data_IF_240344302863
#
_entry.id   IF_240344302863
#
_cell.length_a   1.000
_cell.length_b   1.000
_cell.length_c   1.000
_cell.angle_alpha   90.00
_cell.angle_beta   90.00
_cell.angle_gamma   90.00
#
_symmetry.space_group_name_H-M   'P 1'
#
loop_
_entity.id
_entity.type
_entity.pdbx_description
1 polymer ?
#
# COMPACT_ATOMS: atom_id res chain seq x y z
N UNK A 1 -32.33 -27.95 -12.50
CA UNK A 1 -31.85 -27.75 -13.13
C UNK A 1 -30.32 -27.90 -13.01
N UNK A 2 -28.86 -28.60 -12.53
CA UNK A 2 -28.09 -27.93 -12.06
C UNK A 2 -27.05 -28.20 -13.10
N UNK A 3 -26.38 -26.68 -13.28
CA UNK A 3 -25.31 -26.14 -14.58
C UNK A 3 -24.10 -27.06 -14.00
N UNK A 4 -23.62 -28.76 -14.75
CA UNK A 4 -22.13 -29.16 -14.60
C UNK A 4 -21.53 -27.95 -15.81
N UNK A 5 -20.87 -27.08 -15.35
CA UNK A 5 -20.00 -27.14 -16.48
C UNK A 5 -18.75 -25.15 -15.96
N UNK A 6 -18.25 -25.91 -15.15
CA UNK A 6 -17.00 -25.31 -14.91
C UNK A 6 -16.13 -26.76 -14.41
N UNK A 7 -15.13 -26.88 -16.02
CA UNK A 7 -14.35 -27.29 -15.57
C UNK A 7 -13.14 -26.95 -14.72
N UNK A 8 -12.66 -27.53 -14.12
CA UNK A 8 -11.53 -26.72 -13.00
C UNK A 8 -10.53 -25.41 -13.86
N UNK A 9 -10.85 -24.74 -13.88
CA UNK A 9 -9.42 -24.09 -14.69
C UNK A 9 -8.46 -24.60 -13.94
N UNK A 10 -7.04 -24.57 -14.40
CA UNK A 10 -6.15 -24.19 -13.46
C UNK A 10 -5.97 -23.15 -12.85
N UNK A 11 -6.08 -22.74 -12.02
CA UNK A 11 -5.88 -22.02 -10.85
C UNK A 11 -4.60 -20.57 -10.78
N UNK A 12 -3.39 -21.72 -11.31
CA UNK A 12 -2.23 -21.05 -11.73
C UNK A 12 -2.01 -20.71 -13.19
N UNK A 13 -3.03 -20.47 -14.23
CA UNK A 13 -2.58 -20.09 -15.52
C UNK A 13 -2.57 -18.78 -16.09
N UNK A 14 -2.26 -18.45 -17.05
CA UNK A 14 -2.40 -16.97 -17.57
C UNK A 14 -4.31 -17.05 -18.47
N UNK A 15 -4.40 -17.97 -18.49
CA UNK A 15 -6.11 -18.17 -19.04
C UNK A 15 -6.87 -17.65 -18.14
N UNK A 16 -6.45 -18.05 -16.99
CA UNK A 16 -7.74 -17.32 -15.42
C UNK A 16 -7.26 -16.18 -15.20
N UNK A 17 -5.98 -15.58 -15.58
CA UNK A 17 -5.88 -14.21 -15.08
C UNK A 17 -6.02 -13.25 -16.14
N UNK A 18 -5.88 -14.07 -17.52
CA UNK A 18 -6.75 -13.54 -18.71
C UNK A 18 -8.53 -13.06 -18.25
N UNK A 19 -8.71 -13.99 -17.85
CA UNK A 19 -10.45 -14.07 -17.52
C UNK A 19 -10.82 -13.26 -16.73
N UNK A 20 -10.50 -13.35 -15.63
CA UNK A 20 -10.41 -12.29 -14.27
C UNK A 20 -10.44 -10.80 -14.51
N UNK A 21 -9.07 -10.72 -15.42
CA UNK A 21 -9.08 -9.50 -15.77
C UNK A 21 -10.02 -8.91 -16.97
N UNK A 22 -10.44 -9.65 -17.89
CA UNK A 22 -11.75 -9.31 -18.80
C UNK A 22 -12.88 -9.13 -18.20
N UNK A 23 -12.83 -10.36 -17.00
CA UNK A 23 -14.71 -9.84 -16.26
C UNK A 23 -14.38 -8.82 -15.67
N UNK A 24 -13.41 -7.84 -14.67
CA UNK A 24 -12.94 -7.10 -14.20
C UNK A 24 -13.49 -5.57 -14.85
N UNK A 25 -12.89 -5.75 -16.30
CA UNK A 25 -13.13 -4.82 -17.43
C UNK A 25 -14.42 -4.42 -17.50
N UNK A 26 -15.18 -5.69 -17.58
CA UNK A 26 -16.71 -5.40 -18.35
C UNK A 26 -17.36 -4.77 -16.81
N UNK A 27 -17.16 -4.97 -15.49
CA UNK A 27 -17.60 -4.27 -14.46
C UNK A 27 -17.85 -2.65 -14.69
N UNK A 28 -19.06 -2.29 -14.63
CA UNK A 28 -19.22 -0.56 -14.56
C UNK A 28 -19.60 -0.20 -13.21
N UNK A 29 -20.06 -0.68 -12.19
CA UNK A 29 -20.22 -0.59 -10.86
C UNK A 29 -20.26 -1.47 -10.10
N UNK A 30 -19.36 -1.57 -8.67
CA UNK A 30 -19.20 -2.17 -7.83
C UNK A 30 -21.01 -2.41 -6.81
N UNK A 31 -21.73 -2.78 -6.23
CA UNK A 31 -22.42 -3.01 -5.73
C UNK A 31 -22.65 -4.67 -4.55
N UNK A 32 -23.05 -4.27 -3.36
CA UNK A 32 -23.62 -5.59 -2.60
C UNK A 32 -23.78 -6.79 -3.54
N UNK A 33 -23.89 -6.75 -4.73
CA UNK A 33 -24.62 -8.00 -5.48
C UNK A 33 -23.59 -8.64 -6.16
N UNK A 34 -22.52 -7.87 -6.82
CA UNK A 34 -21.04 -8.08 -7.47
C UNK A 34 -19.61 -8.04 -6.38
N UNK A 35 -19.91 -7.51 -5.20
CA UNK A 35 -18.93 -7.43 -4.48
C UNK A 35 -17.94 -8.29 -4.41
N UNK A 36 -18.83 -9.77 -3.59
CA UNK A 36 -17.51 -10.68 -3.51
C UNK A 36 -17.07 -11.19 -4.62
N UNK A 37 -17.64 -11.52 -6.03
CA UNK A 37 -17.20 -11.77 -7.28
C UNK A 37 -15.72 -10.72 -7.51
N UNK A 38 -16.05 -9.77 -7.01
CA UNK A 38 -14.69 -8.62 -6.84
C UNK A 38 -13.96 -8.83 -6.86
N UNK A 39 -14.09 -8.96 -5.02
CA UNK A 39 -13.28 -9.24 -3.99
C UNK A 39 -12.44 -10.30 -4.76
N UNK A 40 -12.91 -11.80 -4.91
CA UNK A 40 -12.40 -12.65 -5.32
C UNK A 40 -11.24 -12.72 -6.51
N UNK A 41 -12.21 -11.80 -7.67
CA UNK A 41 -11.04 -11.61 -8.47
C UNK A 41 -9.52 -10.77 -8.22
N UNK A 42 -9.94 -10.14 -7.16
CA UNK A 42 -8.92 -9.20 -6.67
C UNK A 42 -7.62 -9.62 -6.54
N UNK A 43 -8.02 -10.89 -5.27
CA UNK A 43 -7.30 -11.70 -4.37
C UNK A 43 -6.62 -12.71 -5.84
N UNK A 44 -7.36 -13.78 -6.36
CA UNK A 44 -6.92 -14.26 -7.26
C UNK A 44 -6.08 -13.85 -8.47
N UNK A 45 -6.02 -12.44 -8.74
CA UNK A 45 -4.46 -12.00 -9.26
C UNK A 45 -3.99 -11.59 -9.00
N UNK A 46 -3.39 -11.00 -7.39
CA UNK A 46 -2.50 -11.00 -6.86
C UNK A 46 -2.04 -12.03 -6.47
N UNK A 47 -2.71 -13.44 -6.42
CA UNK A 47 -1.87 -14.38 -6.10
C UNK A 47 -1.62 -15.06 -7.24
N UNK A 48 -2.01 -14.86 -8.61
CA UNK A 48 -1.22 -15.15 -9.56
C UNK A 48 -0.02 -14.32 -9.81
N UNK A 49 -0.16 -13.00 -9.43
CA UNK A 49 0.97 -12.24 -10.03
C UNK A 49 2.51 -12.88 -9.14
N UNK A 50 1.71 -13.45 -7.84
CA UNK A 50 2.86 -13.35 -6.89
C UNK A 50 3.72 -14.69 -7.44
N UNK A 51 2.58 -15.39 -7.88
CA UNK A 51 3.19 -16.82 -8.77
C UNK A 51 3.72 -17.14 -9.93
N UNK A 52 3.89 -15.80 -10.57
CA UNK A 52 4.42 -15.34 -11.83
C UNK A 52 5.62 -14.94 -11.78
N UNK A 53 5.85 -13.90 -10.58
CA UNK A 53 7.33 -13.24 -10.13
C UNK A 53 8.28 -14.43 -10.14
N UNK A 54 7.73 -15.50 -9.52
CA UNK A 54 8.15 -16.05 -9.13
C UNK A 54 8.94 -17.71 -10.33
N UNK A 55 8.05 -17.54 -11.04
CA UNK A 55 7.78 -19.07 -11.57
C UNK A 55 7.84 -19.15 -13.60
N UNK A 56 6.98 -17.77 -13.69
CA UNK A 56 6.66 -17.69 -15.02
C UNK A 56 6.86 -16.07 -15.35
N UNK A 57 7.74 -15.39 -16.19
CA UNK A 57 7.33 -13.93 -16.80
C UNK A 57 6.31 -13.49 -17.37
N UNK A 58 5.63 -14.41 -18.23
CA UNK A 58 4.61 -14.18 -18.88
C UNK A 58 3.47 -13.58 -18.09
N UNK A 59 3.27 -13.48 -17.04
CA UNK A 59 2.43 -13.66 -16.04
C UNK A 59 2.15 -11.66 -15.90
N UNK A 60 3.66 -11.39 -15.97
CA UNK A 60 4.03 -10.10 -15.63
C UNK A 60 3.75 -9.42 -16.92
N UNK A 61 4.15 -9.88 -18.23
CA UNK A 61 4.04 -9.37 -18.93
C UNK A 61 2.75 -8.94 -19.77
N UNK A 62 1.51 -10.13 -19.08
CA UNK A 62 0.49 -10.05 -19.62
C UNK A 62 -0.31 -8.81 -18.38
N UNK A 63 0.42 -8.92 -16.98
CA UNK A 63 -0.30 -7.89 -16.18
C UNK A 63 0.53 -6.45 -16.23
N UNK A 64 1.14 -6.66 -17.11
CA UNK A 64 2.02 -4.69 -17.59
C UNK A 64 0.43 -4.67 -18.99
N UNK A 65 0.93 -5.51 -20.23
CA UNK A 65 0.23 -4.65 -21.47
C UNK A 65 -1.19 -4.53 -20.53
N UNK A 66 -1.96 -5.22 -19.79
CA UNK A 66 -3.18 -5.59 -19.73
C UNK A 66 -4.01 -3.81 -18.71
N UNK A 67 -2.44 -3.47 -18.17
CA UNK A 67 -2.73 -2.10 -17.27
C UNK A 67 -3.63 -2.90 -16.35
N UNK A 68 -3.33 -4.17 -15.54
CA UNK A 68 -4.28 -4.73 -14.64
C UNK A 68 -4.10 -3.58 -13.38
N UNK A 69 -3.00 -3.32 -12.69
CA UNK A 69 -2.73 -2.24 -11.64
C UNK A 69 -4.31 -0.93 -12.40
N UNK A 70 -3.81 -0.43 -13.00
CA UNK A 70 -4.83 0.31 -13.65
C UNK A 70 -6.56 -0.20 -13.61
N UNK A 71 -7.04 -1.13 -13.42
CA UNK A 71 -8.38 -1.67 -12.99
C UNK A 71 -8.49 -1.79 -11.80
N UNK A 72 -7.40 -2.22 -11.06
CA UNK A 72 -7.61 -2.15 -9.53
C UNK A 72 -7.73 -0.56 -8.89
N UNK A 73 -7.62 0.40 -9.24
CA UNK A 73 -7.84 1.58 -9.40
C UNK A 73 -8.99 2.09 -9.70
N UNK A 74 -9.26 1.50 -11.01
CA UNK A 74 -10.77 2.08 -11.47
C UNK A 74 -12.15 1.52 -10.93
N UNK A 75 -11.61 0.17 -10.24
CA UNK A 75 -12.43 -0.59 -10.00
C UNK A 75 -12.43 -0.12 -8.11
N UNK A 76 -11.73 0.38 -7.91
CA UNK A 76 -11.68 1.11 -6.21
C UNK A 76 -12.21 2.56 -6.76
N UNK A 77 -12.18 3.47 -7.74
CA UNK A 77 -13.19 4.31 -8.09
C UNK A 77 -14.78 3.74 -8.25
N UNK A 78 -15.18 2.91 -8.99
CA UNK A 78 -16.47 2.66 -9.02
C UNK A 78 -17.29 1.79 -8.04
N UNK A 79 -16.61 1.60 -7.28
CA UNK A 79 -16.90 0.64 -5.94
C UNK A 79 -17.54 1.67 -4.98
N UNK A 80 -18.57 1.55 -4.43
CA UNK A 80 -19.81 1.56 -3.51
C UNK A 80 -19.49 1.04 -2.28
N UNK A 81 -18.66 -0.01 -1.84
CA UNK A 81 -18.77 -0.91 -0.76
C UNK A 81 -17.56 -0.98 -0.28
N UNK A 82 -17.33 -0.70 1.20
CA UNK A 82 -16.29 -0.63 1.86
C UNK A 82 -15.55 -1.51 2.19
N UNK A 83 -16.23 -3.13 1.80
CA UNK A 83 -15.21 -4.17 1.74
C UNK A 83 -14.41 -4.28 0.22
N UNK A 84 -14.71 -4.24 -0.69
CA UNK A 84 -14.33 -3.57 -1.39
C UNK A 84 -13.01 -3.44 -1.50
N UNK A 85 -13.16 -1.79 -1.15
CA UNK A 85 -11.73 -1.12 -0.49
C UNK A 85 -10.75 -1.72 0.45
N UNK A 86 -11.71 -2.10 1.41
CA UNK A 86 -10.79 -3.25 2.21
C UNK A 86 -9.34 -4.34 1.80
N UNK A 87 -10.62 -5.22 1.18
CA UNK A 87 -9.62 -6.33 -0.06
C UNK A 87 -8.74 -5.67 -0.83
N UNK A 88 -8.60 -4.93 -1.48
CA UNK A 88 -7.99 -4.22 -2.42
C UNK A 88 -6.79 -3.50 -2.02
N UNK A 89 -7.01 -2.85 -0.75
CA UNK A 89 -5.69 -2.69 0.38
C UNK A 89 -5.07 -3.75 0.45
N UNK A 90 -5.83 -4.76 1.25
CA UNK A 90 -5.03 -6.39 1.48
C UNK A 90 -4.23 -6.81 0.39
N UNK A 91 -5.08 -7.04 -0.61
CA UNK A 91 -4.63 -7.49 -1.66
C UNK A 91 -3.28 -6.75 -2.28
N UNK A 92 -3.33 -5.68 -2.22
CA UNK A 92 -2.26 -4.93 -2.81
C UNK A 92 -1.20 -5.04 -1.68
N UNK A 93 -1.33 -4.81 -0.37
CA UNK A 93 0.07 -5.32 0.65
C UNK A 93 0.38 -6.24 0.44
N UNK A 94 -0.27 -7.34 -0.19
CA UNK A 94 0.07 -8.69 0.11
C UNK A 94 1.11 -9.10 -0.91
N UNK A 95 0.45 -8.12 -2.19
CA UNK A 95 1.08 -8.67 -3.55
C UNK A 95 2.74 -7.88 -3.73
N UNK A 96 2.49 -6.41 -3.35
CA UNK A 96 3.82 -5.56 -3.15
C UNK A 96 5.10 -6.63 -2.02
N UNK A 97 4.30 -7.05 -0.70
CA UNK A 97 5.21 -7.55 0.05
C UNK A 97 6.17 -8.86 -0.57
N UNK A 98 5.12 -9.78 -1.45
CA UNK A 98 5.77 -10.93 -2.37
C UNK A 98 6.39 -10.34 -3.43
N UNK A 99 6.40 -9.23 -3.78
CA UNK A 99 7.37 -9.81 -5.28
C UNK A 99 8.84 -9.19 -5.31
N UNK A 100 9.53 -10.25 -5.54
CA UNK A 100 10.66 -9.99 -5.84
C UNK A 100 11.57 -9.43 -7.09
N UNK A 101 11.05 -9.60 -8.22
CA UNK A 101 11.49 -9.62 -9.30
C UNK A 101 11.88 -7.96 -9.58
N UNK A 102 12.84 -7.55 -9.76
CA UNK A 102 13.16 -6.03 -9.61
C UNK A 102 12.59 -4.79 -10.75
N UNK A 103 12.32 -5.49 -12.05
CA UNK A 103 11.44 -4.94 -13.08
C UNK A 103 10.04 -5.11 -12.73
N UNK A 104 9.33 -5.89 -11.70
CA UNK A 104 8.39 -6.01 -11.15
C UNK A 104 7.34 -5.21 -10.16
N UNK A 105 8.43 -4.69 -9.48
CA UNK A 105 8.98 -3.27 -8.07
C UNK A 105 9.15 -1.91 -9.25
N UNK A 106 10.09 -2.18 -10.32
CA UNK A 106 9.93 -0.95 -10.55
C UNK A 106 8.67 -0.46 -11.49
N UNK A 107 8.23 -1.32 -12.15
CA UNK A 107 6.62 -1.54 -12.85
C UNK A 107 5.35 -0.87 -11.98
N UNK A 108 5.03 -1.48 -10.57
CA UNK A 108 4.50 -1.37 -9.75
C UNK A 108 4.80 0.52 -8.94
N UNK A 109 5.59 0.75 -8.86
CA UNK A 109 6.33 2.14 -8.48
C UNK A 109 6.52 3.16 -9.56
N UNK A 110 6.79 3.33 -10.99
CA UNK A 110 6.90 4.24 -11.88
C UNK A 110 6.07 4.51 -12.47
N UNK A 111 4.77 3.67 -12.16
CA UNK A 111 2.83 4.32 -12.31
C UNK A 111 2.56 4.98 -11.76
N UNK A 112 1.28 6.15 -12.05
CA UNK A 112 0.82 6.89 -11.13
C UNK A 112 -0.55 5.69 -10.17
N UNK A 113 -0.40 4.60 -10.41
CA UNK A 113 -1.31 3.92 -9.56
C UNK A 113 -0.98 3.74 -8.21
N UNK A 114 0.47 3.24 -7.94
CA UNK A 114 0.45 3.45 -6.81
C UNK A 114 0.45 5.07 -5.66
N UNK A 115 1.11 5.97 -6.47
CA UNK A 115 0.76 6.99 -5.98
C UNK A 115 -1.07 7.59 -5.69
N UNK A 116 -1.63 6.89 -6.24
CA UNK A 116 -2.95 7.24 -6.44
C UNK A 116 -3.81 6.50 -5.23
N UNK A 117 -3.29 5.21 -4.96
CA UNK A 117 -3.61 4.59 -3.88
C UNK A 117 -3.36 5.35 -2.75
N UNK A 118 -1.94 5.77 -2.38
CA UNK A 118 -1.32 6.15 -1.36
C UNK A 118 -2.54 7.55 -1.12
N UNK A 119 -2.59 8.31 -1.80
CA UNK A 119 -3.33 9.39 -1.86
C UNK A 119 -4.83 9.74 -1.79
N UNK A 120 -5.53 8.17 -2.22
CA UNK A 120 -6.56 8.29 -1.86
C UNK A 120 -7.99 8.43 -0.45
N UNK A 121 -8.61 8.83 -0.81
CA UNK A 121 -9.45 9.73 -0.04
C UNK A 121 -9.94 8.27 0.73
N UNK A 122 -9.48 7.84 1.16
CA UNK A 122 -10.40 6.77 2.01
C UNK A 122 -10.98 7.16 3.38
N UNK A 123 -12.02 6.54 4.06
CA UNK A 123 -12.30 6.97 5.31
C UNK A 123 -11.86 6.30 6.35
N UNK A 124 -10.73 6.97 7.17
CA UNK A 124 -10.14 6.51 8.40
C UNK A 124 -11.45 6.63 9.65
N UNK A 125 -12.05 7.06 9.56
CA UNK A 125 -13.17 6.64 10.94
C UNK A 125 -13.32 5.44 10.91
N UNK A 126 -13.27 4.75 10.26
CA UNK A 126 -13.42 3.03 10.15
C UNK A 126 -12.00 2.36 10.42
N UNK A 127 -11.70 2.41 11.61
CA UNK A 127 -10.25 1.56 11.89
C UNK A 127 -9.72 0.32 11.17
N UNK A 128 -10.71 -0.57 10.96
CA UNK A 128 -10.19 -1.58 9.65
C UNK A 128 -9.44 -0.55 8.33
N UNK A 129 -10.09 -0.45 7.93
CA UNK A 129 -10.01 0.71 6.66
C UNK A 129 -8.54 1.29 6.98
N UNK A 130 -7.91 1.70 8.09
CA UNK A 130 -7.36 2.26 8.19
C UNK A 130 -5.89 1.54 8.87
N UNK A 131 -6.07 0.41 8.98
CA UNK A 131 -5.31 -0.55 9.57
C UNK A 131 -4.90 -1.49 7.93
N UNK A 132 -5.70 -1.67 7.35
CA UNK A 132 -5.07 -2.04 6.08
C UNK A 132 -4.59 -0.90 5.03
N UNK A 133 -5.03 0.17 4.97
CA UNK A 133 -4.10 1.35 4.57
C UNK A 133 -2.60 1.40 5.12
N UNK A 134 -2.67 1.18 6.21
CA UNK A 134 -0.92 1.45 7.18
C UNK A 134 -0.33 0.11 6.47
N UNK A 135 -0.94 -0.78 6.53
CA UNK A 135 -0.11 -2.34 6.11
C UNK A 135 0.04 -1.80 4.81
N UNK A 136 -0.35 -1.47 3.76
CA UNK A 136 -0.16 -1.02 2.44
C UNK A 136 0.95 -0.27 1.94
N UNK A 137 0.60 1.27 2.84
CA UNK A 137 1.95 1.79 3.16
C UNK A 137 3.25 0.99 3.84
N UNK A 138 3.17 0.64 4.86
CA UNK A 138 4.12 -0.64 5.32
C UNK A 138 4.58 -1.32 4.52
N UNK A 139 3.98 -1.75 3.49
CA UNK A 139 4.65 -3.03 2.50
C UNK A 139 5.38 -2.07 1.23
N UNK A 140 5.12 -0.95 0.86
CA UNK A 140 5.36 -0.17 0.26
C UNK A 140 7.12 0.07 0.59
N UNK A 141 7.06 1.17 1.71
CA UNK A 141 8.42 1.19 1.96
C UNK A 141 9.32 0.55 1.92
N UNK A 142 8.46 -0.96 2.54
CA UNK A 142 10.16 -2.37 2.76
C UNK A 142 10.60 -2.68 1.21
N UNK A 143 9.99 -2.30 0.59
CA UNK A 143 10.28 -1.99 -1.27
C UNK A 143 11.51 -0.96 -1.07
N UNK A 144 11.69 0.29 -0.52
CA UNK A 144 12.27 1.24 -0.85
C UNK A 144 14.29 0.92 -0.72
N UNK A 145 14.85 1.47 -1.72
CA UNK A 145 16.10 1.51 -2.04
C UNK A 145 16.48 2.42 -2.54
N UNK A 146 17.98 2.58 -2.65
CA UNK A 146 18.83 4.28 -3.54
C UNK A 146 17.97 3.77 -5.00
N UNK A 147 17.50 2.68 -5.55
CA UNK A 147 17.11 2.30 -7.14
C UNK A 147 15.77 2.96 -7.07
N UNK A 148 14.78 2.25 -6.20
CA UNK A 148 13.33 2.43 -5.69
C UNK A 148 12.74 3.37 -5.32
N UNK A 149 13.10 4.60 -4.56
CA UNK A 149 13.04 5.18 -3.70
C UNK A 149 12.65 7.10 -4.60
N UNK A 150 13.53 6.75 -5.71
CA UNK A 150 13.24 7.80 -7.03
C UNK A 150 11.85 7.73 -7.71
N UNK A 151 11.40 6.84 -7.80
CA UNK A 151 10.27 6.23 -8.43
C UNK A 151 9.00 6.67 -8.02
N UNK A 152 8.77 6.70 -6.44
CA UNK A 152 8.06 7.57 -5.36
C UNK A 152 8.32 8.86 -5.08
N UNK A 153 8.63 10.02 -5.77
CA UNK A 153 9.36 11.04 -5.67
C UNK A 153 9.07 11.67 -6.84
N UNK A 154 8.21 12.79 -6.72
CA UNK A 154 8.78 13.99 -7.42
C UNK A 154 9.24 15.41 -7.20
N UNK A 155 10.04 15.39 -8.25
CA UNK A 155 11.29 16.28 -8.05
C UNK A 155 11.56 17.37 -9.10
N UNK A 156 11.96 18.68 -8.57
CA UNK A 156 12.10 19.40 -9.12
C UNK A 156 13.69 20.29 -9.24
N UNK A 157 14.51 20.60 -10.26
CA UNK A 157 15.83 20.82 -10.03
C UNK A 157 16.31 20.21 -9.00
N UNK A 158 16.03 19.02 -9.09
CA UNK A 158 17.25 18.06 -8.05
C UNK A 158 16.92 17.64 -6.44
N UNK A 159 16.18 18.85 -6.13
CA UNK A 159 14.73 18.81 -4.92
C UNK A 159 13.59 18.06 -4.85
N UNK A 160 13.52 17.20 -3.98
CA UNK A 160 11.91 16.61 -3.93
C UNK A 160 10.94 18.09 -3.61
N UNK A 161 10.06 17.57 -3.80
CA UNK A 161 8.53 18.67 -3.81
C UNK A 161 7.65 17.98 -3.38
N UNK A 162 7.74 16.47 -3.79
CA UNK A 162 6.32 15.33 -3.20
C UNK A 162 7.20 14.00 -3.09
N UNK A 163 6.41 13.75 -2.04
CA UNK A 163 6.36 12.15 -1.46
C UNK A 163 5.22 12.16 -0.81
N UNK A 164 4.64 11.66 -0.92
CA UNK A 164 2.94 11.14 -0.91
C UNK A 164 3.42 9.84 0.00
N UNK A 165 3.93 8.70 -0.23
CA UNK A 165 4.63 7.48 0.66
C UNK A 165 4.73 8.28 2.31
N UNK A 166 6.16 9.13 2.63
CA UNK A 166 6.02 9.33 3.27
C UNK A 166 4.97 10.53 4.20
N UNK A 167 4.56 11.25 3.50
CA UNK A 167 3.57 12.62 4.01
C UNK A 167 2.47 12.06 4.55
N UNK A 168 2.15 10.80 3.79
CA UNK A 168 0.43 10.08 4.26
C UNK A 168 0.98 9.61 5.36
N UNK A 169 2.07 8.89 5.62
CA UNK A 169 2.47 7.76 6.51
C UNK A 169 2.88 8.61 8.16
N UNK A 170 3.12 9.59 7.91
CA UNK A 170 3.87 10.57 9.70
C UNK A 170 2.13 11.55 10.19
N UNK A 171 1.20 11.01 8.81
CA UNK A 171 0.09 11.99 9.51
C UNK A 171 -0.35 11.01 10.52
N UNK A 172 -0.27 9.63 10.68
CA UNK A 172 -0.59 8.50 11.24
C UNK A 172 0.71 8.57 13.01
N UNK A 173 1.49 9.55 12.91
CA UNK A 173 2.90 8.79 13.97
C UNK A 173 2.14 8.83 15.36
N UNK A 174 1.29 9.79 15.73
CA UNK A 174 0.54 10.05 16.89
C UNK A 174 -0.55 8.91 16.97
N UNK A 175 -1.30 8.33 16.27
CA UNK A 175 -2.31 7.58 16.27
C UNK A 175 -2.03 6.78 17.67
N UNK A 176 -3.39 6.75 18.25
CA UNK A 176 -3.90 5.56 19.90
C UNK A 176 -3.57 4.54 19.58
N UNK A 177 -3.71 4.16 18.88
CA UNK A 177 -3.49 2.62 18.53
C UNK A 177 -1.83 2.12 18.12
N UNK A 178 -1.38 1.13 18.75
CA UNK A 178 -0.08 1.12 19.04
C UNK A 178 0.47 0.25 17.41
N UNK A 179 -0.08 -0.64 16.95
CA UNK A 179 0.35 -1.09 16.14
C UNK A 179 0.17 -0.28 14.59
N UNK A 180 -0.65 0.67 14.46
CA UNK A 180 -0.78 2.33 13.68
C UNK A 180 0.95 2.75 13.86
N UNK A 181 1.34 3.28 15.04
CA UNK A 181 2.65 3.86 15.58
C UNK A 181 3.81 3.02 15.31
N UNK A 182 3.77 1.63 15.21
CA UNK A 182 4.61 0.58 14.53
C UNK A 182 4.89 0.45 13.60
N UNK A 183 3.90 0.44 12.77
CA UNK A 183 4.04 0.66 11.14
C UNK A 183 4.39 2.32 10.58
N UNK A 184 4.21 2.67 11.13
CA UNK A 184 4.59 4.43 10.68
C UNK A 184 5.99 4.62 11.06
N UNK A 185 6.62 4.24 12.33
CA UNK A 185 7.96 4.14 12.41
C UNK A 185 8.67 3.15 11.14
N UNK A 186 8.44 1.80 11.08
CA UNK A 186 8.43 1.20 10.35
C UNK A 186 8.74 1.70 8.87
N UNK A 187 7.70 2.71 8.14
CA UNK A 187 7.78 3.58 7.09
C UNK A 187 9.05 4.21 7.37
N UNK A 188 9.10 5.10 8.60
CA UNK A 188 9.64 6.59 8.13
C UNK A 188 11.33 5.47 8.59
N UNK A 189 11.46 4.96 9.64
CA UNK A 189 13.07 4.04 9.16
C UNK A 189 13.27 3.54 7.90
N UNK A 190 12.29 2.92 6.96
CA UNK A 190 12.84 2.19 6.08
C UNK A 190 13.20 3.65 4.66
N UNK A 191 12.24 4.67 5.33
CA UNK A 191 13.43 5.72 4.10
C UNK A 191 14.57 6.25 4.73
N UNK A 192 14.32 6.44 5.72
CA UNK A 192 15.37 7.14 6.27
C UNK A 192 17.29 6.15 5.76
N UNK A 193 16.44 4.66 6.03
CA UNK A 193 17.92 3.83 6.12
C UNK A 193 18.31 3.95 4.10
N UNK A 194 17.89 4.25 3.51
CA UNK A 194 17.77 4.09 1.97
C UNK A 194 19.13 5.57 2.15
N UNK A 195 19.09 6.40 2.77
CA UNK A 195 20.15 6.96 2.73
C UNK A 195 20.43 8.35 1.30
N UNK A 196 18.87 8.32 0.62
CA UNK A 196 18.97 9.55 -0.48
C UNK A 196 19.47 10.77 0.31
N UNK A 197 20.13 12.08 -0.16
CA UNK A 197 20.81 12.87 -0.08
C UNK A 197 19.21 13.93 -0.51
N UNK A 198 18.48 13.72 -1.26
CA UNK A 198 17.62 14.85 -1.93
C UNK A 198 15.84 14.39 -0.74
N UNK A 199 16.00 13.22 -0.30
CA UNK A 199 14.47 12.64 0.32
C UNK A 199 15.19 13.22 1.56
N UNK A 200 16.38 13.44 2.15
CA UNK A 200 16.62 13.50 3.51
C UNK A 200 16.94 14.71 3.97
N UNK A 201 17.02 15.42 3.15
CA UNK A 201 16.88 17.38 2.80
C UNK A 201 15.39 17.46 2.75
N UNK A 202 15.06 16.75 2.02
CA UNK A 202 12.98 16.80 2.38
C UNK A 202 12.47 16.28 3.38
N UNK A 203 12.43 15.43 4.04
CA UNK A 203 12.28 15.05 5.41
C UNK A 203 12.48 16.00 6.50
N UNK A 204 13.63 16.43 6.52
CA UNK A 204 14.36 17.87 7.67
C UNK A 204 13.42 19.05 7.27
N UNK A 205 12.55 18.90 6.07
CA UNK A 205 12.64 20.16 5.73
C UNK A 205 11.04 20.83 5.95
N UNK A 206 10.40 21.72 6.47
CA UNK A 206 9.29 22.49 6.74
C UNK A 206 8.11 21.65 5.49
N UNK A 207 7.01 21.83 6.19
CA UNK A 207 6.11 21.37 7.54
C UNK A 207 6.97 19.78 7.43
N UNK A 208 7.34 18.85 6.98
CA UNK A 208 7.88 17.55 7.86
C UNK A 208 8.60 17.51 8.83
N UNK A 209 9.61 18.38 9.24
CA UNK A 209 10.32 18.87 10.28
C UNK A 209 9.21 18.52 11.33
N UNK A 210 8.54 19.13 11.24
CA UNK A 210 7.22 19.27 12.59
C UNK A 210 7.52 17.68 13.02
N UNK A 211 7.40 16.52 12.18
CA UNK A 211 7.52 15.33 12.86
C UNK A 211 8.25 15.19 13.99
N UNK A 212 9.78 15.08 13.91
CA UNK A 212 10.59 15.13 14.72
C UNK A 212 10.15 15.89 16.02
N UNK A 213 9.54 17.37 15.46
CA UNK A 213 9.35 18.25 16.43
C UNK A 213 8.22 17.27 18.01
N UNK A 214 7.47 17.11 17.53
CA UNK A 214 6.16 16.27 17.45
C UNK A 214 6.34 14.96 18.84
N UNK A 215 7.89 14.30 17.87
CA UNK A 215 8.71 13.28 18.53
C UNK A 215 9.01 12.81 19.68
N UNK A 216 9.59 14.20 19.63
CA UNK A 216 10.42 14.28 21.29
C UNK A 216 9.37 15.37 21.90
N UNK A 217 8.45 16.24 21.67
CA UNK A 217 6.97 16.25 22.79
C UNK A 217 6.91 15.19 23.04
N UNK A 218 6.08 14.26 22.21
CA UNK A 218 5.78 12.91 22.26
C UNK A 218 6.42 11.99 23.99
N UNK A 219 7.96 11.75 23.50
CA UNK A 219 8.48 11.54 24.20
C UNK A 219 8.94 11.98 25.86
N UNK A 220 9.12 13.14 25.67
CA UNK A 220 9.07 14.17 26.90
C UNK A 220 8.15 13.91 27.45
N UNK A 221 6.52 13.63 27.04
CA UNK A 221 5.48 13.54 28.07
C UNK A 221 5.51 12.06 28.36
N UNK A 222 5.87 10.85 27.48
CA UNK A 222 6.54 9.64 28.50
C UNK A 222 7.28 9.32 29.46
N UNK A 223 8.57 10.62 29.31
CA UNK A 223 9.58 10.38 30.51
C UNK A 223 8.80 11.11 31.73
N UNK A 224 8.07 12.09 31.75
CA UNK A 224 6.84 13.17 32.79
C UNK A 224 6.24 11.61 33.36
N UNK A 225 5.18 11.16 32.45
CA UNK A 225 4.10 10.55 33.23
C UNK A 225 5.31 8.94 33.68
N UNK A 226 5.85 8.76 33.34
CA UNK A 226 6.97 7.75 33.64
C UNK A 226 7.76 7.77 35.41
N UNK A 227 7.91 9.02 35.20
CA UNK A 227 8.65 9.88 36.68
C UNK A 227 7.65 10.22 37.57
N UNK A 228 6.22 10.27 37.21
CA UNK A 228 5.37 10.26 38.53
C UNK A 228 4.74 9.03 38.55
N UNK A 229 4.92 7.63 37.93
CA UNK A 229 4.77 6.70 38.36
C UNK A 229 5.63 5.98 39.19
N UNK A 230 6.86 6.37 39.06
CA UNK A 230 8.41 5.79 39.55
C UNK A 230 7.90 6.77 41.30
N UNK A 231 7.88 7.51 41.09
CA UNK A 231 7.87 8.84 42.14
C UNK A 231 6.15 8.28 43.37
N UNK A 232 5.16 8.09 42.57
CA UNK A 232 4.32 7.67 43.44
C UNK A 232 4.72 6.05 43.85
N UNK A 233 4.95 4.88 43.21
CA UNK A 233 5.99 3.59 43.38
C UNK A 233 6.65 3.41 45.13
N UNK A 234 7.32 4.63 44.94
CA UNK A 234 8.59 5.16 46.06
C UNK A 234 7.57 5.33 47.55
N UNK A 235 6.52 5.87 47.62
CA UNK A 235 5.68 5.95 48.77
C UNK A 235 5.19 5.15 49.60
#
# INVERSE_FOLDING_TARGET
MWFPFWRSRDRFSLDELRYLTDQLQKIQIVNEVNQDFVIEALRSIAELMTYGDQHDSNFFEFFMEKQVLGEFVRILKISRTLTVSLQLLQTMSIMIQNLRAEHAIYYMFSNEHINFLITYAFDFRNEELLSYYISFVRAISGKLNKNTISLLVKTQNEEVISFPLYIEAIRFAFHEENMVRTAVRAVTLNVYHVGDESVNRFVVKAPQAEFFSYLIAFFQKQCLDLNELVSEALK
#
